data_IF_205184406901
#
_entry.id   IF_205184406901
#
_cell.length_a   1.000
_cell.length_b   1.000
_cell.length_c   1.000
_cell.angle_alpha   90.00
_cell.angle_beta   90.00
_cell.angle_gamma   90.00
#
_symmetry.space_group_name_H-M   'P 1'
#
loop_
_entity.id
_entity.type
_entity.pdbx_description
1 polymer ?
#
# COMPACT_ATOMS: atom_id res chain seq x y z
N UNK A 1 2.97 18.82 -3.31
CA UNK A 1 2.57 17.46 -3.59
C UNK A 1 3.63 16.06 -3.86
N UNK A 2 3.22 15.76 -2.73
CA UNK A 2 4.62 14.59 -2.58
C UNK A 2 4.59 13.78 -3.54
N UNK A 3 5.63 13.39 -4.43
CA UNK A 3 5.41 12.71 -5.74
C UNK A 3 5.67 10.97 -5.48
N UNK A 4 5.53 10.53 -4.58
CA UNK A 4 5.65 9.42 -4.33
C UNK A 4 4.03 8.75 -3.86
N UNK A 5 3.30 9.46 -3.83
CA UNK A 5 1.59 8.91 -3.76
C UNK A 5 1.25 7.37 -4.43
N UNK A 6 1.58 7.93 -6.42
CA UNK A 6 0.97 7.15 -7.28
C UNK A 6 2.32 5.98 -6.84
N UNK A 7 3.17 5.95 -6.65
CA UNK A 7 3.95 4.44 -6.27
C UNK A 7 3.48 3.64 -5.21
N UNK A 8 3.38 4.67 -3.64
CA UNK A 8 2.77 3.61 -2.75
C UNK A 8 1.62 3.34 -3.46
N UNK A 9 0.37 3.85 -4.23
CA UNK A 9 -0.57 3.19 -4.45
C UNK A 9 -0.52 2.40 -5.48
N UNK A 10 0.16 2.05 -6.31
CA UNK A 10 0.45 1.14 -7.22
C UNK A 10 1.11 -0.12 -6.58
N UNK A 11 2.18 -0.15 -5.86
CA UNK A 11 3.09 -0.80 -4.97
C UNK A 11 1.43 -1.68 -4.15
N UNK A 12 -0.12 -0.85 -3.83
CA UNK A 12 -0.48 -1.54 -2.70
C UNK A 12 -1.66 -2.57 -3.84
N UNK A 13 -1.69 -1.81 -5.19
CA UNK A 13 -2.29 -2.72 -6.09
C UNK A 13 -1.98 -4.05 -6.79
N UNK A 14 -0.37 -3.83 -7.08
CA UNK A 14 0.59 -5.01 -7.11
C UNK A 14 0.39 -6.20 -6.06
N UNK A 15 0.54 -5.58 -4.48
CA UNK A 15 0.52 -6.28 -3.41
C UNK A 15 -0.89 -7.38 -3.32
N UNK A 16 -1.95 -6.57 -3.53
CA UNK A 16 -3.34 -7.07 -3.63
C UNK A 16 -3.46 -8.04 -4.55
N UNK A 17 -2.91 -7.79 -5.86
CA UNK A 17 -3.58 -8.53 -7.17
C UNK A 17 -2.30 -10.14 -7.09
N UNK A 18 -1.20 -9.97 -6.02
CA UNK A 18 -0.32 -10.86 -5.71
C UNK A 18 -1.28 -11.98 -4.73
N UNK A 19 -2.05 -11.45 -3.83
CA UNK A 19 -2.18 -11.84 -2.66
C UNK A 19 -3.84 -12.32 -3.17
N UNK A 20 -4.59 -12.12 -4.27
CA UNK A 20 -6.32 -12.63 -4.73
C UNK A 20 -5.21 -14.10 -6.22
N UNK A 21 -3.85 -13.93 -6.59
CA UNK A 21 -3.32 -15.12 -7.40
C UNK A 21 -3.17 -15.57 -6.56
N UNK A 22 -2.68 -15.33 -5.53
CA UNK A 22 -1.80 -16.59 -4.43
C UNK A 22 -3.41 -17.25 -3.70
N UNK A 23 -4.40 -16.50 -3.36
CA UNK A 23 -5.62 -17.31 -3.08
C UNK A 23 -6.23 -18.18 -3.48
N UNK A 24 -6.49 -17.75 -5.01
CA UNK A 24 -7.65 -18.17 -6.27
C UNK A 24 -7.12 -19.14 -6.98
N UNK A 25 -5.81 -18.82 -7.10
CA UNK A 25 -5.18 -20.02 -7.86
C UNK A 25 -4.54 -20.97 -7.14
N UNK A 26 -4.16 -22.65 -7.73
CA UNK A 26 -3.73 -23.61 -7.45
C UNK A 26 -2.14 -23.65 -7.79
N UNK A 27 -1.40 -22.59 -6.96
CA UNK A 27 -0.33 -22.98 -7.53
C UNK A 27 0.47 -23.78 -6.12
N UNK A 28 1.65 -24.30 -6.32
CA UNK A 28 2.84 -24.92 -5.86
C UNK A 28 2.88 -24.47 -4.25
N UNK A 29 2.83 -25.34 -3.59
CA UNK A 29 3.19 -24.80 -2.00
C UNK A 29 4.54 -24.15 -1.82
N UNK A 30 5.34 -23.86 -2.70
CA UNK A 30 6.55 -23.05 -2.36
C UNK A 30 5.80 -21.81 -3.00
N UNK A 31 5.54 -21.71 -3.98
CA UNK A 31 5.34 -20.48 -4.81
C UNK A 31 4.33 -19.74 -4.08
N UNK A 32 2.65 -20.52 -3.30
CA UNK A 32 2.07 -19.99 -2.90
C UNK A 32 2.67 -19.05 -1.67
N UNK A 33 3.33 -19.40 -0.80
CA UNK A 33 4.10 -18.85 0.54
C UNK A 33 4.89 -17.93 -0.18
N UNK A 34 5.76 -18.15 -1.13
CA UNK A 34 6.56 -16.62 -1.32
C UNK A 34 5.67 -15.39 -1.56
N UNK A 35 4.66 -16.16 -2.66
CA UNK A 35 3.41 -14.93 -3.42
C UNK A 35 2.95 -14.27 -1.70
N UNK A 36 2.56 -15.23 -0.74
CA UNK A 36 2.18 -14.62 0.35
C UNK A 36 2.68 -13.65 1.16
N UNK A 37 4.50 -13.89 1.52
CA UNK A 37 4.86 -13.36 1.93
C UNK A 37 5.29 -11.44 0.99
N UNK A 38 5.18 -12.03 0.16
CA UNK A 38 5.75 -10.78 -0.68
C UNK A 38 4.47 -9.76 -0.60
N UNK A 39 3.11 -10.23 -0.98
CA UNK A 39 1.96 -9.76 -0.84
C UNK A 39 1.90 -9.01 0.45
N UNK A 40 2.12 -9.82 1.69
CA UNK A 40 2.15 -9.54 2.70
C UNK A 40 3.08 -7.94 2.84
N UNK A 41 4.48 -8.24 2.74
CA UNK A 41 5.70 -6.99 2.55
C UNK A 41 4.80 -6.09 1.97
N UNK A 42 4.65 -6.00 0.95
CA UNK A 42 3.72 -5.10 0.12
C UNK A 42 2.79 -4.29 0.34
N UNK A 43 1.72 -5.22 1.10
CA UNK A 43 0.63 -4.67 1.40
C UNK A 43 0.80 -3.97 2.77
N UNK A 44 1.48 -3.59 3.93
CA UNK A 44 1.64 -3.76 4.87
C UNK A 44 2.98 -2.22 4.80
N UNK A 45 3.62 -2.65 4.15
CA UNK A 45 4.53 -1.51 3.46
C UNK A 45 3.74 0.22 3.01
N UNK A 46 2.70 -0.53 2.06
CA UNK A 46 2.00 0.68 1.14
C UNK A 46 1.30 1.47 1.85
N UNK A 47 0.42 0.25 2.97
CA UNK A 47 -0.53 0.75 3.77
C UNK A 47 -0.04 2.12 4.65
N UNK A 48 0.88 1.74 5.70
CA UNK A 48 1.64 2.72 5.90
C UNK A 48 1.80 3.58 5.41
N UNK A 49 2.90 3.77 4.61
CA UNK A 49 3.05 4.65 3.57
C UNK A 49 1.78 5.99 3.00
N UNK A 50 0.41 5.36 2.60
CA UNK A 50 -0.16 5.82 2.33
C UNK A 50 -1.08 6.58 3.82
N UNK A 51 -1.07 5.90 4.83
CA UNK A 51 -2.09 6.36 5.58
C UNK A 51 -0.70 7.98 6.12
N UNK A 52 0.50 7.80 6.63
CA UNK A 52 1.05 8.47 6.66
C UNK A 52 0.94 9.92 5.66
N UNK A 53 1.06 9.79 4.43
CA UNK A 53 0.34 10.98 3.45
C UNK A 53 -1.36 11.33 3.97
N UNK A 54 -1.82 10.80 3.66
CA UNK A 54 -3.06 10.76 4.24
C UNK A 54 -3.04 11.91 5.76
N UNK A 55 -2.38 11.48 6.74
CA UNK A 55 -2.10 11.95 7.46
C UNK A 55 -1.33 13.41 7.85
N UNK A 56 -0.32 13.43 6.80
CA UNK A 56 0.49 14.65 6.99
C UNK A 56 -0.32 15.95 5.93
N UNK A 57 -1.04 15.10 4.59
CA UNK A 57 -2.17 16.24 4.14
C UNK A 57 -3.15 17.08 5.06
N UNK A 58 -3.58 15.72 5.95
CA UNK A 58 -5.02 16.70 7.00
C UNK A 58 -4.17 17.16 7.57
N UNK A 59 -2.90 17.33 8.27
CA UNK A 59 -2.32 18.39 9.25
C UNK A 59 -2.09 18.82 8.39
N UNK A 60 -1.66 19.23 6.84
CA UNK A 60 -1.16 20.58 6.74
C UNK A 60 -2.35 21.61 6.06
N UNK A 61 -3.08 20.92 5.49
CA UNK A 61 -4.96 21.50 5.38
C UNK A 61 -5.45 22.20 6.87
N UNK A 62 -5.56 21.53 7.89
CA UNK A 62 -5.72 21.98 9.02
C UNK A 62 -4.83 23.20 9.85
N UNK A 63 -3.71 23.50 9.19
CA UNK A 63 -2.55 24.27 9.61
C UNK A 63 -3.23 25.53 8.74
N UNK A 64 -3.72 25.14 7.14
CA UNK A 64 -3.95 26.35 6.57
C UNK A 64 -5.31 26.21 6.90
N UNK A 65 -6.30 26.16 7.06
CA UNK A 65 -7.54 26.73 7.59
C UNK A 65 -7.72 27.50 8.99
N UNK A 66 -6.19 27.70 9.45
CA UNK A 66 -6.11 28.25 10.81
C UNK A 66 -5.20 29.64 11.00
N UNK A 67 -4.83 29.26 10.08
CA UNK A 67 -4.22 31.07 9.35
C UNK A 67 -4.86 32.02 8.79
N UNK A 68 -6.28 31.42 8.01
CA UNK A 68 -7.35 32.05 7.51
C UNK A 68 -8.50 32.41 8.40
#
# INVERSE_FOLDING_TARGET
>A
MVKNFPLLLSMLLIGNSALIISLTTPLPELLHWVLLIIAAVFNIWSAIGLMLHAWVQKVQMDIENRNY
#
